data_IF_657077741557
#
_entry.id   IF_657077741557
#
_cell.length_a   1.000
_cell.length_b   1.000
_cell.length_c   1.000
_cell.angle_alpha   90.00
_cell.angle_beta   90.00
_cell.angle_gamma   90.00
#
_symmetry.space_group_name_H-M   'P 1'
#
loop_
_entity.id
_entity.type
_entity.pdbx_description
1 polymer ?
#
# COMPACT_ATOMS: atom_id res chain seq x y z
N UNK A 1 -15.79 -15.98 -5.70
CA UNK A 1 -16.12 -15.51 -4.31
C UNK A 1 -16.15 -13.99 -4.63
N UNK A 2 -16.83 -13.65 -3.82
CA UNK A 2 -17.13 -12.00 -3.77
C UNK A 2 -16.13 -11.11 -3.01
N UNK A 3 -15.73 -10.18 -3.63
CA UNK A 3 -14.31 -8.90 -3.57
C UNK A 3 -15.09 -7.93 -3.10
N UNK A 4 -15.01 -6.46 -1.91
CA UNK A 4 -15.94 -5.32 -1.94
C UNK A 4 -15.34 -4.85 -0.44
N UNK A 5 -14.30 -5.16 0.87
CA UNK A 5 -14.56 -4.95 2.01
C UNK A 5 -14.06 -3.50 1.75
N UNK A 6 -13.29 -2.68 0.63
CA UNK A 6 -12.59 -1.46 0.52
C UNK A 6 -12.78 0.03 1.83
N UNK A 7 -12.10 0.26 2.87
CA UNK A 7 -12.12 1.41 4.08
C UNK A 7 -13.08 0.49 4.60
N UNK A 8 -13.86 -0.76 5.48
CA UNK A 8 -14.27 -1.36 6.26
C UNK A 8 -13.78 -1.60 7.60
N UNK A 9 -14.03 -1.22 8.81
CA UNK A 9 -13.06 -1.27 10.06
C UNK A 9 -12.81 -2.94 10.17
N UNK A 10 -11.64 -2.91 10.88
CA UNK A 10 -10.12 -4.15 10.74
C UNK A 10 -11.54 -5.07 11.45
N UNK A 11 -12.22 -5.09 12.83
CA UNK A 11 -13.48 -6.00 13.30
C UNK A 11 -14.44 -6.45 11.68
N UNK A 12 -14.50 -5.79 10.72
CA UNK A 12 -15.40 -6.09 9.83
C UNK A 12 -15.10 -7.08 8.79
N UNK A 13 -13.30 -6.60 8.62
CA UNK A 13 -12.44 -7.79 7.77
C UNK A 13 -12.14 -8.65 8.36
N UNK A 14 -11.96 -8.99 10.25
CA UNK A 14 -11.72 -10.14 10.60
C UNK A 14 -12.69 -10.65 10.56
N UNK A 15 -14.16 -10.30 10.62
CA UNK A 15 -15.29 -11.37 10.85
C UNK A 15 -15.55 -12.13 9.38
N UNK A 16 -15.34 -11.34 8.61
CA UNK A 16 -15.50 -12.30 7.09
C UNK A 16 -14.27 -13.24 6.88
N UNK A 17 -13.21 -12.78 7.30
CA UNK A 17 -11.98 -13.67 7.31
C UNK A 17 -12.24 -14.73 7.78
N UNK A 18 -12.83 -15.13 9.21
CA UNK A 18 -13.60 -16.68 9.77
C UNK A 18 -14.71 -17.36 8.59
N UNK A 19 -15.13 -16.55 8.02
CA UNK A 19 -16.32 -16.91 7.33
C UNK A 19 -15.53 -18.02 6.36
N UNK A 20 -14.76 -17.86 5.61
CA UNK A 20 -13.80 -18.34 4.68
C UNK A 20 -14.33 -17.93 3.04
N UNK A 21 -15.54 -17.44 2.88
CA UNK A 21 -17.08 -17.02 2.09
C UNK A 21 -16.01 -16.18 1.19
N UNK A 22 -15.27 -14.99 1.57
CA UNK A 22 -14.66 -13.90 1.19
C UNK A 22 -13.20 -13.69 0.88
N UNK A 23 -12.75 -12.82 -0.05
CA UNK A 23 -11.20 -12.62 -0.14
C UNK A 23 -11.15 -11.74 0.35
N UNK A 24 -9.84 -11.36 1.23
CA UNK A 24 -9.61 -10.22 1.90
C UNK A 24 -8.43 -9.93 1.13
N UNK A 25 -8.26 -8.94 0.42
CA UNK A 25 -6.73 -8.90 -0.45
C UNK A 25 -6.58 -7.47 0.23
N UNK A 26 -5.14 -7.44 0.13
CA UNK A 26 -4.24 -5.75 0.33
C UNK A 26 -5.02 -4.47 0.51
N UNK A 27 -6.07 -4.43 -0.34
CA UNK A 27 -6.48 -3.19 -0.51
C UNK A 27 -7.85 -2.76 0.55
N UNK A 28 -8.05 -4.25 1.29
CA UNK A 28 -9.45 -3.73 1.81
C UNK A 28 -8.50 -3.07 2.92
N UNK A 29 -7.51 -3.77 4.01
CA UNK A 29 -7.40 -3.13 4.95
C UNK A 29 -7.00 -1.60 5.05
N UNK A 30 -6.59 -0.63 3.73
CA UNK A 30 -6.21 0.68 3.27
C UNK A 30 -7.36 1.18 3.84
N UNK A 31 -7.07 2.65 3.95
CA UNK A 31 -7.75 3.82 4.62
C UNK A 31 -8.18 4.59 3.06
N UNK A 32 -9.00 5.67 3.17
CA UNK A 32 -8.89 6.85 2.37
C UNK A 32 -7.59 7.59 1.71
N UNK A 33 -6.97 7.60 3.18
CA UNK A 33 -5.72 8.34 3.10
C UNK A 33 -4.69 7.66 2.25
N UNK A 34 -4.71 6.37 2.27
CA UNK A 34 -3.63 5.44 1.98
C UNK A 34 -3.88 5.16 0.54
N UNK A 35 -5.08 5.72 -0.20
CA UNK A 35 -5.88 5.50 -1.22
C UNK A 35 -5.27 6.30 -2.13
N UNK A 36 -5.47 7.36 -1.49
CA UNK A 36 -4.97 8.88 -1.94
C UNK A 36 -3.61 8.72 -2.06
N UNK A 37 -2.64 8.44 -1.07
CA UNK A 37 -1.25 8.18 -1.33
C UNK A 37 -0.26 7.57 -2.52
N UNK A 38 -1.54 6.12 -2.04
CA UNK A 38 -0.94 5.23 -3.66
C UNK A 38 -1.40 5.83 -4.99
N UNK A 39 -2.82 6.38 -5.65
CA UNK A 39 -2.56 6.86 -6.97
C UNK A 39 -1.60 8.32 -6.70
N UNK A 40 -1.39 9.40 -5.94
CA UNK A 40 -0.62 10.45 -6.24
C UNK A 40 0.80 9.56 -6.22
N UNK A 41 1.27 8.77 -5.88
CA UNK A 41 2.77 8.30 -5.43
C UNK A 41 2.83 7.70 -7.30
N UNK A 42 1.94 6.56 -7.74
CA UNK A 42 2.15 5.92 -8.64
C UNK A 42 1.25 7.02 -9.81
N UNK A 43 0.47 7.58 -10.02
CA UNK A 43 -0.52 7.70 -11.25
C UNK A 43 -1.76 6.67 -10.83
N UNK A 44 -1.61 5.61 -10.77
CA UNK A 44 -2.40 4.71 -10.75
C UNK A 44 -3.79 4.53 -10.21
N UNK A 45 -5.52 5.03 -10.77
CA UNK A 45 -6.31 4.88 -10.19
C UNK A 45 -6.86 3.93 -9.34
N UNK A 46 -7.01 4.36 -7.79
CA UNK A 46 -7.41 2.57 -7.30
C UNK A 46 -8.99 2.90 -6.64
N UNK A 47 -10.27 2.28 -7.32
CA UNK A 47 -11.42 1.90 -6.91
C UNK A 47 -12.34 0.59 -6.80
N UNK A 48 -12.71 0.26 -6.28
CA UNK A 48 -13.90 -0.69 -6.14
C UNK A 48 -12.80 -1.65 -5.73
N UNK A 49 -11.65 -1.63 -5.33
CA UNK A 49 -11.01 -2.74 -4.99
C UNK A 49 -10.18 -3.04 -6.04
N UNK A 50 -9.66 -2.44 -7.08
CA UNK A 50 -8.95 -2.74 -7.98
C UNK A 50 -8.42 -1.55 -8.64
N UNK A 51 -7.17 -1.71 -9.37
CA UNK A 51 -6.43 -0.85 -9.97
C UNK A 51 -6.87 -0.78 -11.45
N UNK A 52 -6.75 0.96 -11.67
CA UNK A 52 -6.73 1.14 -13.28
C UNK A 52 -6.15 2.33 -13.66
N UNK A 53 -6.00 2.45 -15.17
CA UNK A 53 -4.95 2.91 -15.69
C UNK A 53 -5.35 4.28 -16.05
N UNK A 54 -4.71 5.17 -16.45
CA UNK A 54 -5.34 6.54 -16.74
C UNK A 54 -6.21 6.72 -18.36
N UNK A 55 -6.46 5.44 -19.06
CA UNK A 55 -7.79 5.80 -19.72
C UNK A 55 -9.00 5.20 -19.00
N UNK A 56 -8.86 4.98 -17.73
CA UNK A 56 -10.14 4.10 -17.01
C UNK A 56 -9.84 2.72 -17.00
N UNK A 57 -9.04 2.08 -18.11
CA UNK A 57 -9.05 0.26 -17.71
C UNK A 57 -8.87 0.10 -16.79
N UNK A 58 -9.05 -1.58 -16.49
CA UNK A 58 -8.66 -2.17 -15.19
C UNK A 58 -7.76 -2.72 -15.58
N UNK A 59 -6.33 -2.84 -14.59
CA UNK A 59 -5.34 -3.32 -14.36
C UNK A 59 -5.30 -4.56 -13.61
N UNK A 60 -4.28 -5.19 -13.66
CA UNK A 60 -4.07 -6.41 -12.50
C UNK A 60 -2.34 -6.55 -12.78
N UNK A 61 -2.25 -7.23 -11.61
CA UNK A 61 -1.12 -7.81 -11.52
C UNK A 61 -1.21 -9.38 -11.96
N UNK A 62 -1.28 -10.08 -13.04
CA UNK A 62 -1.48 -11.43 -13.31
C UNK A 62 0.06 -11.96 -13.79
N UNK A 63 0.15 -12.80 -13.47
CA UNK A 63 2.03 -13.54 -13.29
C UNK A 63 1.05 -14.97 -14.27
N UNK A 64 1.54 -15.23 -15.00
CA UNK A 64 1.73 -16.37 -15.57
C UNK A 64 1.96 -17.47 -15.02
N UNK A 65 1.96 -19.28 -14.84
CA UNK A 65 2.26 -19.99 -14.31
C UNK A 65 3.40 -20.73 -14.33
N UNK A 66 4.63 -19.58 -14.72
CA UNK A 66 6.18 -19.64 -14.17
C UNK A 66 6.71 -18.12 -13.63
N UNK A 67 5.51 -17.53 -13.27
CA UNK A 67 5.84 -16.44 -12.39
C UNK A 67 6.31 -15.08 -13.18
N UNK A 68 6.00 -15.06 -14.67
CA UNK A 68 5.88 -13.72 -15.65
C UNK A 68 4.95 -12.90 -15.47
N UNK A 69 5.66 -11.84 -15.50
CA UNK A 69 3.86 -10.60 -15.41
C UNK A 69 3.45 -10.39 -17.12
N UNK A 70 2.23 -10.65 -17.08
CA UNK A 70 1.16 -10.88 -18.58
C UNK A 70 1.12 -9.70 -18.86
N UNK A 71 1.27 -8.42 -17.78
CA UNK A 71 1.22 -7.24 -18.63
C UNK A 71 2.46 -6.34 -19.22
N UNK A 72 2.40 -6.11 -20.20
CA UNK A 72 3.70 -5.54 -20.53
C UNK A 72 4.17 -4.21 -20.17
N UNK A 73 3.76 -3.39 -20.01
CA UNK A 73 3.61 -1.67 -19.07
C UNK A 73 2.73 -2.00 -17.88
N UNK A 74 3.46 -3.09 -16.78
CA UNK A 74 2.82 -2.89 -15.51
C UNK A 74 3.75 -2.38 -14.98
N UNK A 75 4.54 -1.69 -14.93
CA UNK A 75 5.34 -0.30 -14.17
C UNK A 75 4.65 0.44 -13.21
N UNK A 76 3.92 1.20 -13.15
CA UNK A 76 3.28 1.88 -11.96
C UNK A 76 2.23 0.86 -11.48
N UNK A 77 1.46 -0.12 -12.04
CA UNK A 77 0.21 -0.91 -11.46
C UNK A 77 0.91 -2.03 -10.37
N UNK A 78 2.37 -2.70 -10.70
CA UNK A 78 3.19 -3.14 -9.36
C UNK A 78 3.99 -2.34 -8.79
N UNK A 79 4.14 -1.11 -8.92
CA UNK A 79 4.56 -0.01 -7.56
C UNK A 79 3.37 0.38 -7.19
N UNK A 80 1.59 0.54 -7.73
CA UNK A 80 0.65 0.50 -6.70
C UNK A 80 0.49 -0.70 -5.54
N UNK A 81 0.93 -1.84 -6.32
CA UNK A 81 0.82 -2.76 -5.51
C UNK A 81 1.40 -2.88 -4.02
N UNK A 82 2.76 -2.77 -4.83
CA UNK A 82 4.25 -2.43 -3.76
C UNK A 82 3.81 -2.08 -2.59
N UNK A 83 3.32 -0.62 -3.18
CA UNK A 83 2.80 0.27 -2.11
C UNK A 83 1.94 0.21 -0.95
N UNK A 84 0.42 -0.47 -1.93
CA UNK A 84 0.23 -0.79 -1.32
C UNK A 84 0.18 -2.32 -0.20
N UNK A 85 0.85 -2.92 -0.18
CA UNK A 85 1.56 -3.96 0.31
C UNK A 85 2.00 -3.52 1.76
N UNK A 86 3.26 -2.63 1.47
CA UNK A 86 3.60 -2.25 2.21
C UNK A 86 2.94 -1.19 3.47
N UNK A 87 1.54 -0.79 3.05
CA UNK A 87 0.84 0.23 3.80
C UNK A 87 -0.20 -0.91 4.60
N UNK A 88 -0.87 -1.84 3.59
CA UNK A 88 -1.57 -3.09 4.28
C UNK A 88 -0.62 -3.54 5.35
N UNK A 89 0.57 -4.14 5.36
CA UNK A 89 1.35 -4.99 6.35
C UNK A 89 1.50 -4.03 7.22
N UNK A 90 1.63 -2.86 7.03
CA UNK A 90 1.68 -1.64 8.65
C UNK A 90 0.29 -2.04 9.09
N UNK A 91 -0.44 -1.93 8.57
CA UNK A 91 -1.98 -1.77 9.22
C UNK A 91 -2.12 -3.17 9.79
N UNK A 92 -1.64 -4.43 9.12
CA UNK A 92 -2.04 -5.46 9.72
C UNK A 92 -1.30 -5.97 10.94
N UNK A 93 0.51 -5.53 10.83
CA UNK A 93 1.23 -5.52 12.43
C UNK A 93 1.01 -4.57 13.31
N UNK A 94 0.14 -3.12 13.02
CA UNK A 94 0.05 -1.96 14.04
C UNK A 94 1.45 -1.35 13.99
N UNK A 95 1.71 -1.18 12.57
CA UNK A 95 2.76 -0.13 12.74
C UNK A 95 4.29 -0.55 12.57
N UNK A 96 5.78 0.18 12.40
CA UNK A 96 6.86 -0.41 12.82
C UNK A 96 6.50 -0.03 14.33
N UNK A 97 7.34 -1.08 14.86
CA UNK A 97 7.17 -1.76 16.30
C UNK A 97 5.99 -1.46 17.31
N UNK A 98 4.67 -1.71 16.91
CA UNK A 98 3.85 -2.08 17.36
C UNK A 98 2.55 -0.96 17.82
N UNK A 99 2.64 0.47 16.92
CA UNK A 99 1.55 1.36 17.26
C UNK A 99 0.89 1.01 16.59
N UNK A 100 -0.31 0.77 17.16
CA UNK A 100 -1.81 0.18 17.06
C UNK A 100 -2.63 1.15 16.40
N UNK A 101 -1.91 2.45 16.46
CA UNK A 101 -3.01 3.88 15.68
C UNK A 101 -2.90 3.40 14.59
N UNK A 102 -1.88 3.12 13.86
CA UNK A 102 -2.20 2.40 12.60
C UNK A 102 -3.52 1.25 12.11
N UNK A 103 -3.38 0.75 13.04
CA UNK A 103 -4.60 -0.48 13.11
C UNK A 103 -5.73 0.45 13.27
N UNK A 104 -6.37 1.72 13.67
CA UNK A 104 -7.29 2.48 14.25
C UNK A 104 -7.17 3.68 13.06
N UNK A 105 -6.58 3.35 12.00
CA UNK A 105 -6.94 4.18 10.99
C UNK A 105 -6.11 5.39 10.76
N UNK A 106 -5.25 5.51 11.75
CA UNK A 106 -3.83 6.97 11.82
C UNK A 106 -3.77 7.05 10.09
N UNK A 107 -3.37 8.61 9.99
CA UNK A 107 -2.65 8.66 8.55
C UNK A 107 -1.07 8.44 8.35
N UNK A 108 -1.06 7.40 7.87
CA UNK A 108 0.51 7.47 7.44
C UNK A 108 1.67 8.95 7.63
N UNK A 109 2.52 8.56 8.16
CA UNK A 109 3.69 9.73 7.89
C UNK A 109 5.09 8.69 7.24
N UNK A 110 5.77 10.64 6.80
CA UNK A 110 7.17 10.05 6.70
C UNK A 110 7.87 9.25 7.77
N UNK A 111 7.95 9.10 8.97
CA UNK A 111 8.64 8.24 9.97
C UNK A 111 8.37 6.84 9.77
N UNK A 112 7.06 6.73 9.32
CA UNK A 112 6.11 5.46 9.44
C UNK A 112 7.03 4.54 8.06
N UNK A 113 7.37 5.14 7.42
CA UNK A 113 7.83 4.86 5.86
C UNK A 113 9.09 4.61 5.96
N UNK A 114 10.06 5.60 6.92
CA UNK A 114 11.04 5.22 7.13
C UNK A 114 11.33 4.05 7.75
N UNK A 115 10.71 4.16 8.72
CA UNK A 115 10.85 3.03 10.11
C UNK A 115 10.77 1.56 9.48
N UNK A 116 9.83 1.68 8.66
CA UNK A 116 9.69 0.80 7.86
C UNK A 116 10.42 -0.41 7.28
N UNK A 117 11.00 0.60 6.27
CA UNK A 117 11.99 0.43 5.63
C UNK A 117 13.68 0.33 6.38
N UNK A 118 13.65 0.67 7.17
CA UNK A 118 14.65 -0.16 8.16
C UNK A 118 14.50 -1.02 8.94
N UNK A 119 13.34 -1.54 9.24
CA UNK A 119 12.69 -2.58 9.58
C UNK A 119 13.14 -3.74 8.70
N UNK A 120 12.29 -3.58 7.64
CA UNK A 120 12.14 -4.21 6.09
C UNK A 120 14.04 -4.69 6.09
N UNK A 121 14.99 -3.63 6.46
CA UNK A 121 16.36 -4.00 5.31
C UNK A 121 16.93 -4.89 6.73
N UNK A 122 16.51 -4.69 7.99
CA UNK A 122 17.46 -5.11 9.15
C UNK A 122 16.64 -7.12 8.88
N UNK A 123 15.64 -6.75 8.84
CA UNK A 123 14.75 -8.68 8.44
C UNK A 123 15.55 -9.21 6.66
N UNK A 124 15.69 -8.24 6.34
CA UNK A 124 16.27 -9.26 4.95
C UNK A 124 18.04 -9.53 5.09
N UNK A 125 18.80 -8.40 6.19
CA UNK A 125 20.11 -8.86 5.99
C UNK A 125 20.09 -9.99 7.69
N UNK A 126 19.20 -10.47 8.22
CA UNK A 126 18.72 -11.77 9.16
C UNK A 126 18.04 -13.05 8.57
N UNK A 127 18.39 -13.05 6.95
CA UNK A 127 18.09 -14.00 6.02
C UNK A 127 16.53 -14.70 6.31
N UNK A 128 15.63 -13.71 6.81
CA UNK A 128 14.90 -13.76 6.82
C UNK A 128 13.69 -13.62 5.57
N UNK A 129 12.42 -14.94 5.09
CA UNK A 129 12.36 -14.80 3.89
C UNK A 129 11.14 -13.62 3.62
N UNK A 130 11.50 -12.34 3.79
CA UNK A 130 10.40 -11.84 3.42
C UNK A 130 10.24 -11.04 2.11
N UNK A 131 8.90 -10.44 1.42
CA UNK A 131 8.26 -10.37 0.22
C UNK A 131 9.33 -8.79 0.42
N UNK A 132 9.74 -8.68 -1.26
CA UNK A 132 10.84 -7.15 -1.77
C UNK A 132 9.55 -6.51 -2.46
N UNK A 133 9.53 -5.57 -1.94
CA UNK A 133 8.71 -4.41 -2.31
C UNK A 133 9.56 -3.79 -3.20
N UNK A 134 9.41 -3.06 -4.28
CA UNK A 134 10.03 -2.18 -4.46
C UNK A 134 9.98 -0.93 -3.83
N UNK A 135 11.41 -1.11 -3.33
CA UNK A 135 11.51 -0.01 -1.98
C UNK A 135 11.67 1.10 -2.31
N UNK A 136 11.51 1.48 -4.53
CA UNK A 136 11.82 2.68 -4.33
C UNK A 136 10.35 3.56 -4.56
N UNK A 137 9.42 2.96 -4.69
CA UNK A 137 8.23 3.34 -4.45
C UNK A 137 7.61 3.88 -3.11
N UNK A 138 7.99 3.38 -2.17
CA UNK A 138 7.78 3.99 -0.78
C UNK A 138 8.71 4.86 -0.41
N UNK A 139 9.55 5.49 -0.98
CA UNK A 139 10.82 6.20 -1.20
C UNK A 139 9.67 7.56 -1.93
N UNK A 140 9.35 7.32 -3.31
CA UNK A 140 8.88 8.30 -3.52
C UNK A 140 7.48 8.67 -2.55
N UNK A 141 6.65 7.85 -2.12
CA UNK A 141 5.77 8.64 -1.24
C UNK A 141 6.23 9.54 0.10
N UNK A 142 7.47 8.97 -0.06
CA UNK A 142 8.21 9.47 1.58
C UNK A 142 8.62 10.38 1.65
N UNK A 143 8.76 10.74 -0.20
CA UNK A 143 9.35 12.45 -0.84
C UNK A 143 7.91 13.22 -0.81
N UNK A 144 6.97 12.40 -1.78
CA UNK A 144 5.95 13.53 -1.46
C UNK A 144 5.25 13.96 -0.20
N UNK A 145 5.03 13.17 1.04
CA UNK A 145 4.81 13.40 2.50
C UNK A 145 5.43 14.76 2.46
N UNK A 146 6.75 14.15 2.70
CA UNK A 146 7.83 15.43 3.12
C UNK A 146 7.55 16.76 2.19
N UNK A 147 7.20 16.63 1.15
CA UNK A 147 6.96 17.79 0.47
C UNK A 147 5.65 18.79 0.39
N UNK A 148 4.62 17.94 1.16
CA UNK A 148 3.74 18.26 1.78
C UNK A 148 3.84 18.80 3.47
N UNK A 149 4.60 18.73 3.95
CA UNK A 149 4.95 19.34 5.40
C UNK A 149 6.09 20.80 5.44
N UNK A 150 6.67 20.61 4.09
CA UNK A 150 7.41 22.21 4.03
C UNK A 150 6.33 22.76 3.61
N UNK A 151 6.89 23.73 4.65
CA UNK A 151 5.64 25.19 4.98
C UNK A 151 5.62 25.78 3.57
N UNK A 152 4.66 25.49 2.61
CA UNK A 152 4.38 26.86 1.56
C UNK A 152 5.32 28.37 2.26
N UNK A 153 6.32 28.47 1.76
CA UNK A 153 7.59 29.81 2.50
C UNK A 153 6.18 30.97 1.90
N UNK A 154 5.62 31.29 2.91
CA UNK A 154 4.51 32.67 2.63
C UNK A 154 5.62 33.98 1.64
N UNK A 155 7.27 33.88 1.58
CA UNK A 155 8.13 35.03 1.03
C UNK A 155 8.49 34.39 0.30
N UNK A 156 7.96 33.28 -0.83
CA UNK A 156 8.62 33.19 -1.95
C UNK A 156 8.77 34.29 -2.89
N UNK A 157 9.49 34.84 -3.37
CA UNK A 157 9.00 36.39 -4.03
C UNK A 157 9.15 35.99 -5.67
#
# INVERSE_FOLDING_TARGET
MQTGFFGRSRNTLDSVAETGKYVINTLSYLTASDIDLIQRTTGVTVKDGSYYDSEGNQVGIHYDSKGNLLEPDAGETTAAADLAFALSEMRDSGGPQGDTSLQEGRKVTVDDLETYLKDYAAAKASGQNVYVPYTDVIKQAEQMLSSEQSPTDPNAA
#
